data_IF_715896774569
#
_entry.id   IF_715896774569
#
_cell.length_a   1.000
_cell.length_b   1.000
_cell.length_c   1.000
_cell.angle_alpha   90.00
_cell.angle_beta   90.00
_cell.angle_gamma   90.00
#
_symmetry.space_group_name_H-M   'P 1'
#
loop_
_entity.id
_entity.type
_entity.pdbx_description
1 polymer ?
#
# COMPACT_ATOMS: atom_id res chain seq x y z
N UNK A 1 22.44 3.64 8.61
CA UNK A 1 22.57 2.67 7.39
C UNK A 1 21.37 2.95 6.46
N UNK A 2 21.64 3.63 4.98
CA UNK A 2 20.88 3.87 4.05
C UNK A 2 19.60 2.67 3.42
N UNK A 3 18.51 2.84 3.54
CA UNK A 3 17.75 1.63 3.21
C UNK A 3 18.18 0.84 1.88
N UNK A 4 18.56 1.63 1.09
CA UNK A 4 18.82 0.77 -0.49
C UNK A 4 20.31 -0.20 -0.03
N UNK A 5 20.98 0.08 1.07
CA UNK A 5 21.98 -0.95 1.42
C UNK A 5 21.06 -2.15 1.37
N UNK A 6 20.21 -2.38 2.46
CA UNK A 6 19.70 -3.40 2.68
C UNK A 6 18.48 -3.74 2.52
N UNK A 7 17.75 -3.66 1.30
CA UNK A 7 16.67 -3.56 0.40
C UNK A 7 17.09 -3.23 -0.70
N UNK A 8 15.96 -3.50 -2.16
CA UNK A 8 15.88 -3.00 -3.54
C UNK A 8 15.18 -1.82 -3.44
N UNK A 9 15.14 -0.36 -3.62
CA UNK A 9 14.30 0.19 -3.74
C UNK A 9 14.25 0.84 -5.51
N UNK A 10 12.72 0.70 -5.91
CA UNK A 10 12.99 0.50 -7.15
C UNK A 10 11.36 1.73 -7.90
N UNK A 11 11.46 2.24 -8.55
CA UNK A 11 9.84 2.70 -9.40
C UNK A 11 9.14 1.97 -9.85
N UNK A 12 8.00 1.46 -10.09
CA UNK A 12 7.13 0.66 -10.82
C UNK A 12 7.02 0.82 -11.99
N UNK A 13 5.95 0.22 -12.71
CA UNK A 13 6.57 0.28 -14.06
C UNK A 13 5.73 1.63 -14.81
N UNK A 14 6.06 2.31 -15.69
CA UNK A 14 6.00 3.24 -16.33
C UNK A 14 4.89 2.90 -17.22
N UNK A 15 3.12 2.61 -16.89
CA UNK A 15 2.34 1.91 -17.49
C UNK A 15 1.80 2.25 -18.99
N UNK A 16 1.48 3.59 -19.32
CA UNK A 16 1.34 4.46 -20.49
C UNK A 16 2.36 4.31 -21.67
N UNK A 17 3.96 3.63 -21.44
CA UNK A 17 4.76 3.30 -22.52
C UNK A 17 4.69 1.98 -22.91
N UNK A 18 3.81 1.53 -22.00
CA UNK A 18 3.96 -0.04 -22.09
C UNK A 18 2.57 -0.92 -22.62
N UNK A 19 1.53 0.24 -22.54
CA UNK A 19 -0.29 -0.03 -22.53
C UNK A 19 0.18 -0.92 -24.22
N UNK A 20 -0.73 -2.12 -23.90
CA UNK A 20 -1.46 -2.16 -25.94
C UNK A 20 -2.31 -1.07 -25.99
N UNK A 21 -2.10 -0.66 -27.44
CA UNK A 21 -3.04 -0.18 -28.33
C UNK A 21 -4.48 -0.38 -28.22
N UNK A 22 -5.19 0.63 -28.54
CA UNK A 22 -6.67 0.12 -28.03
C UNK A 22 -7.43 -0.30 -29.51
N UNK A 23 -7.74 -1.42 -29.51
CA UNK A 23 -8.40 -2.34 -30.49
C UNK A 23 -7.37 -3.89 -30.53
N UNK A 24 -6.11 -3.96 -29.97
CA UNK A 24 -5.27 -4.77 -30.27
C UNK A 24 -5.47 -5.51 -29.12
N UNK A 25 -6.05 -7.32 -28.93
CA UNK A 25 -5.82 -7.75 -28.04
C UNK A 25 -4.48 -8.12 -27.82
N UNK A 26 -3.82 -7.77 -27.01
CA UNK A 26 -2.45 -8.65 -26.48
C UNK A 26 -2.48 -9.69 -25.75
N UNK A 27 -1.57 -10.50 -25.76
CA UNK A 27 -1.39 -12.18 -24.97
C UNK A 27 -1.11 -12.08 -23.63
N UNK A 28 -0.47 -10.29 -23.52
CA UNK A 28 -0.14 -9.99 -22.03
C UNK A 28 -1.18 -9.51 -21.43
N UNK A 29 -2.18 -9.80 -20.44
CA UNK A 29 -3.20 -9.76 -19.56
C UNK A 29 -2.66 -9.98 -18.08
N UNK A 30 -2.85 -8.60 -17.64
CA UNK A 30 -2.63 -8.61 -15.99
C UNK A 30 -3.05 -7.86 -14.93
N UNK A 31 -3.32 -8.01 -14.08
CA UNK A 31 -3.89 -7.10 -12.84
C UNK A 31 -3.26 -6.21 -11.90
N UNK A 32 -3.65 -5.11 -11.95
CA UNK A 32 -2.67 -3.64 -11.93
C UNK A 32 -2.86 -3.25 -10.55
N UNK A 33 -2.19 -2.37 -10.00
CA UNK A 33 -2.63 -1.88 -8.50
C UNK A 33 -2.67 -0.10 -9.24
N UNK A 34 -3.43 0.37 -8.83
CA UNK A 34 -3.66 1.93 -8.96
C UNK A 34 -3.81 2.66 -7.85
N UNK A 35 -4.14 3.91 -7.58
CA UNK A 35 -3.91 4.86 -6.31
C UNK A 35 -5.01 4.36 -5.15
N UNK A 36 -6.10 3.68 -5.57
CA UNK A 36 -7.67 3.58 -5.23
C UNK A 36 -7.33 2.11 -4.74
N UNK A 37 -6.60 1.15 -4.81
CA UNK A 37 -6.12 -0.20 -4.25
C UNK A 37 -5.89 -0.15 -2.59
N UNK A 38 -5.09 1.24 -2.61
CA UNK A 38 -4.55 1.63 -1.26
C UNK A 38 -5.22 2.62 -0.08
N UNK A 39 -5.67 2.68 0.57
CA UNK A 39 -6.45 3.57 1.71
C UNK A 39 -5.28 3.74 2.27
N UNK A 40 -5.99 4.96 2.59
CA UNK A 40 -4.79 6.22 3.88
C UNK A 40 -4.19 5.39 5.24
N UNK A 41 -5.12 4.16 5.64
CA UNK A 41 -4.63 3.44 6.38
C UNK A 41 -3.73 2.20 6.36
N UNK A 42 -3.23 1.98 4.65
CA UNK A 42 -2.50 1.49 4.17
C UNK A 42 -3.16 -0.21 4.28
N UNK A 43 -4.62 -0.30 4.14
CA UNK A 43 -5.15 -1.66 3.63
C UNK A 43 -4.72 -1.44 2.16
N UNK A 44 -4.86 -3.11 1.84
CA UNK A 44 -4.79 -2.96 -0.01
C UNK A 44 -6.81 -3.54 -0.36
N UNK A 45 -7.47 -2.85 -0.89
CA UNK A 45 -8.70 -3.66 -1.55
C UNK A 45 -8.72 -3.79 -3.11
N UNK A 46 -8.25 -5.49 -2.78
CA UNK A 46 -8.15 -5.77 -4.55
C UNK A 46 -9.44 -5.70 -5.41
N UNK A 47 -10.19 -5.51 -4.91
CA UNK A 47 -11.92 -5.05 -5.42
C UNK A 47 -11.52 -3.74 -6.77
N UNK A 48 -10.33 -2.78 -6.28
CA UNK A 48 -10.23 -1.70 -7.33
C UNK A 48 -8.86 -2.09 -8.25
N UNK A 49 -8.55 -2.74 -8.41
CA UNK A 49 -6.77 -3.79 -9.12
C UNK A 49 -7.89 -3.14 -10.53
N UNK A 50 -6.86 -3.04 -11.60
CA UNK A 50 -7.51 -3.03 -12.68
C UNK A 50 -6.68 -3.80 -13.78
N UNK A 51 -7.53 -4.13 -14.54
CA UNK A 51 -7.42 -4.87 -15.52
C UNK A 51 -5.76 -4.12 -16.68
N UNK A 52 -4.77 -4.68 -17.05
CA UNK A 52 -3.94 -4.00 -17.71
C UNK A 52 -3.31 -5.14 -18.62
N UNK A 53 -3.59 -4.28 -19.86
CA UNK A 53 -3.07 -5.05 -21.63
C UNK A 53 -1.62 -4.61 -21.85
N UNK A 54 -0.75 -5.40 -21.65
CA UNK A 54 0.60 -5.09 -22.08
C UNK A 54 0.95 -4.83 -23.30
N UNK A 55 1.85 -4.15 -24.13
CA UNK A 55 1.94 -5.01 -25.54
C UNK A 55 3.40 -5.57 -25.46
N UNK A 56 4.18 -5.79 -24.18
CA UNK A 56 4.99 -7.04 -24.68
C UNK A 56 5.06 -7.57 -22.66
N UNK A 57 6.05 -9.01 -22.48
CA UNK A 57 6.22 -9.18 -21.13
C UNK A 57 6.58 -8.58 -20.16
N UNK A 58 6.03 -8.05 -19.34
CA UNK A 58 6.45 -7.20 -18.43
C UNK A 58 7.52 -8.32 -17.63
N UNK A 59 8.50 -7.57 -17.05
CA UNK A 59 9.82 -7.86 -16.44
C UNK A 59 8.91 -8.34 -14.71
N UNK A 60 9.59 -9.60 -14.06
CA UNK A 60 9.20 -9.86 -12.85
C UNK A 60 9.51 -9.01 -11.83
N UNK A 61 10.50 -8.26 -11.61
CA UNK A 61 10.57 -7.22 -10.80
C UNK A 61 9.63 -6.23 -10.86
N UNK A 62 8.72 -5.70 -11.92
CA UNK A 62 7.32 -4.66 -11.52
C UNK A 62 6.05 -5.43 -10.92
N UNK A 63 6.25 -6.94 -10.55
CA UNK A 63 5.05 -7.53 -9.83
C UNK A 63 5.21 -7.62 -8.52
N UNK A 64 4.12 -7.20 -7.74
CA UNK A 64 4.18 -7.54 -6.04
C UNK A 64 4.64 -8.86 -5.84
N UNK A 65 5.33 -9.25 -4.91
CA UNK A 65 6.14 -10.29 -3.97
C UNK A 65 5.62 -10.37 -2.44
N UNK A 66 5.30 -11.14 -2.25
CA UNK A 66 5.00 -11.26 -0.53
C UNK A 66 6.19 -10.68 0.28
N UNK A 67 6.04 -9.94 1.20
CA UNK A 67 6.54 -8.95 1.84
C UNK A 67 7.69 -8.07 1.23
N UNK A 68 7.39 -7.64 0.00
CA UNK A 68 7.46 -6.06 -0.60
C UNK A 68 6.36 -4.85 -0.10
N UNK A 69 7.30 -4.26 0.36
CA UNK A 69 6.71 -2.63 1.15
C UNK A 69 6.17 -1.95 -0.24
N UNK A 70 5.77 -1.40 -0.56
CA UNK A 70 5.12 -0.33 -1.43
C UNK A 70 4.97 1.11 -0.71
N UNK A 71 5.22 2.40 -1.43
CA UNK A 71 4.98 3.72 -0.92
C UNK A 71 4.61 4.16 -2.03
N UNK A 72 3.57 5.19 -1.98
CA UNK A 72 3.34 5.93 -2.57
C UNK A 72 3.90 7.13 -3.16
N UNK A 73 4.72 7.42 -4.08
CA UNK A 73 5.36 8.76 -4.55
C UNK A 73 4.58 10.43 -4.44
N UNK A 74 3.56 10.01 -4.32
CA UNK A 74 2.77 11.45 -4.19
C UNK A 74 2.10 10.98 -2.67
N UNK A 75 1.52 12.21 -2.30
CA UNK A 75 0.42 12.54 -0.75
C UNK A 75 -0.55 11.77 -0.87
N UNK A 76 -0.60 10.80 0.01
CA UNK A 76 -0.12 10.57 1.34
C UNK A 76 0.81 9.95 1.56
N UNK A 77 1.46 9.48 0.42
CA UNK A 77 2.57 8.60 0.88
C UNK A 77 2.21 7.60 1.56
N UNK A 78 1.10 7.11 1.57
CA UNK A 78 0.84 5.56 2.02
C UNK A 78 1.68 4.68 1.85
N UNK A 79 2.09 3.72 2.89
CA UNK A 79 3.09 2.33 3.18
C UNK A 79 2.21 2.02 3.07
N UNK A 80 2.60 -0.16 2.18
CA UNK A 80 1.66 -0.92 2.60
C UNK A 80 2.51 -2.38 2.65
N UNK A 81 2.61 -3.39 3.19
CA UNK A 81 3.57 -4.67 2.87
C UNK A 81 2.25 -5.57 1.95
N UNK A 82 2.96 -6.37 1.28
CA UNK A 82 1.92 -6.90 0.36
C UNK A 82 2.34 -8.26 1.04
N UNK A 83 0.50 -8.78 1.25
CA UNK A 83 0.66 -10.52 1.83
C UNK A 83 0.38 -11.43 0.70
N UNK A 84 0.66 -12.64 1.03
CA UNK A 84 0.19 -13.58 -0.66
C UNK A 84 -1.04 -13.21 -1.26
N UNK A 85 -2.02 -12.81 -0.48
CA UNK A 85 -3.33 -12.86 -1.65
C UNK A 85 -3.31 -11.27 -2.49
N UNK A 86 -2.16 -10.21 -2.16
CA UNK A 86 -1.66 -8.97 -3.14
C UNK A 86 -0.08 -9.65 -3.49
N UNK A 87 0.20 -10.77 -4.21
CA UNK A 87 0.83 -10.99 -5.39
C UNK A 87 0.20 -10.75 -6.53
N UNK A 88 1.72 -10.67 -7.49
CA UNK A 88 1.46 -10.88 -9.15
C UNK A 88 0.76 -9.85 -9.46
N UNK A 89 0.84 -8.29 -9.00
CA UNK A 89 -0.08 -7.63 -9.64
C UNK A 89 0.53 -6.13 -10.03
N UNK A 90 0.53 -5.88 -11.44
CA UNK A 90 2.11 -4.77 -11.72
C UNK A 90 1.61 -3.43 -11.05
N UNK A 91 2.73 -3.04 -9.96
CA UNK A 91 3.14 -1.90 -10.13
C UNK A 91 3.10 -1.10 -10.76
N UNK A 92 2.61 0.13 -10.88
CA UNK A 92 2.73 1.78 -11.46
C UNK A 92 3.81 2.53 -10.77
N UNK A 93 4.55 3.07 -11.48
CA UNK A 93 5.06 4.50 -11.49
C UNK A 93 5.09 5.14 -10.42
N UNK A 94 3.25 5.05 -9.88
CA UNK A 94 3.24 5.86 -8.72
C UNK A 94 3.44 5.45 -7.63
N UNK A 95 4.45 4.46 -7.51
CA UNK A 95 4.67 3.23 -6.42
C UNK A 95 6.32 3.63 -6.08
N UNK A 96 7.10 3.43 -5.26
CA UNK A 96 7.93 2.72 -4.87
C UNK A 96 7.99 1.05 -4.70
N UNK A 97 8.54 0.34 -4.72
CA UNK A 97 8.81 -1.15 -4.16
C UNK A 97 10.32 -1.15 -3.81
N UNK A 98 10.11 -1.63 -2.32
CA UNK A 98 10.88 -2.03 -1.35
C UNK A 98 11.34 -3.45 -1.42
N UNK A 99 12.11 -3.70 -1.21
CA UNK A 99 12.26 -5.30 -1.25
C UNK A 99 13.61 -5.50 -0.84
N UNK A 100 13.09 -6.34 1.03
CA UNK A 100 13.50 -5.89 1.79
C UNK A 100 14.61 -7.38 1.51
N UNK A 101 16.25 -7.03 2.12
CA UNK A 101 17.20 -8.55 2.28
C UNK A 101 17.19 -8.80 3.72
N UNK A 102 16.28 -9.42 3.36
CA UNK A 102 15.28 -10.76 4.82
C UNK A 102 16.50 -10.87 5.95
N UNK A 103 17.97 -11.25 5.38
CA UNK A 103 19.04 -10.98 6.59
C UNK A 103 19.43 -9.86 7.30
N UNK A 104 19.33 -8.99 6.89
CA UNK A 104 19.04 -7.68 7.58
C UNK A 104 18.60 -6.99 7.76
N UNK A 105 17.29 -6.87 7.49
CA UNK A 105 15.91 -6.43 7.47
C UNK A 105 14.69 -6.93 7.13
N UNK A 106 13.98 -6.61 7.87
CA UNK A 106 12.37 -6.87 7.76
C UNK A 106 11.21 -6.49 7.21
N UNK A 107 10.65 -6.54 6.30
CA UNK A 107 9.64 -6.21 5.85
C UNK A 107 8.65 -5.35 6.84
N UNK A 108 8.05 -5.79 7.62
CA UNK A 108 7.46 -5.52 8.42
C UNK A 108 7.99 -4.18 9.37
N UNK A 109 9.60 -4.25 9.44
CA UNK A 109 10.17 -3.26 10.12
C UNK A 109 10.22 -1.96 9.40
N UNK A 110 10.63 -1.99 7.85
CA UNK A 110 10.59 -1.49 6.91
C UNK A 110 9.10 -0.62 7.39
N UNK A 111 7.97 -0.80 6.71
CA UNK A 111 7.25 -0.83 7.01
C UNK A 111 6.68 0.34 8.00
N UNK A 112 7.10 -0.59 8.88
CA UNK A 112 7.05 0.74 10.80
C UNK A 112 7.82 1.67 10.48
N UNK A 113 9.32 1.44 9.90
CA UNK A 113 10.24 2.83 9.64
C UNK A 113 9.49 3.76 8.52
N UNK A 114 8.80 3.52 7.85
CA UNK A 114 8.62 4.57 6.76
C UNK A 114 7.08 5.43 7.20
N UNK A 115 6.47 4.43 8.08
CA UNK A 115 5.10 4.77 8.77
C UNK A 115 5.54 5.68 9.73
N UNK A 116 6.27 5.74 10.42
CA UNK A 116 7.15 6.78 11.60
C UNK A 116 6.72 8.15 11.54
N UNK A 117 6.54 9.04 12.14
CA UNK A 117 6.36 10.40 12.51
C UNK A 117 7.80 10.86 11.97
N UNK A 118 8.36 10.67 12.09
CA UNK A 118 10.06 11.59 12.23
C UNK A 118 10.44 10.82 10.61
N UNK A 119 10.26 10.42 9.88
CA UNK A 119 10.66 9.83 8.32
C UNK A 119 9.21 10.11 7.54
N UNK A 120 8.15 10.44 8.26
CA UNK A 120 7.26 11.06 7.31
C UNK A 120 7.18 12.26 6.85
N UNK A 121 7.59 12.88 8.30
CA UNK A 121 8.36 14.38 7.96
C UNK A 121 9.14 14.63 7.58
N UNK A 122 10.44 13.99 6.95
CA UNK A 122 11.39 13.80 6.42
C UNK A 122 11.38 14.13 5.36
N UNK A 123 9.97 12.97 4.66
CA UNK A 123 9.23 12.64 3.21
C UNK A 123 8.66 13.88 2.81
N UNK A 124 7.91 14.93 3.81
CA UNK A 124 7.17 15.88 3.86
C UNK A 124 8.23 16.99 3.19
N UNK A 125 9.15 17.25 3.76
CA UNK A 125 10.09 18.42 3.26
C UNK A 125 10.66 18.34 2.50
N UNK A 126 11.06 16.85 1.81
CA UNK A 126 11.86 16.57 0.61
C UNK A 126 10.55 16.28 -0.18
N UNK A 127 9.87 16.35 -0.67
CA UNK A 127 8.38 15.90 -1.37
C UNK A 127 8.86 17.83 -2.38
N UNK A 128 9.09 17.55 -3.31
CA UNK A 128 9.09 18.71 -4.23
C UNK A 128 8.08 18.80 -5.77
N UNK A 129 7.93 19.80 -5.80
CA UNK A 129 6.17 19.88 -6.72
C UNK A 129 5.76 21.22 -6.71
N UNK A 130 5.09 21.93 -7.58
CA UNK A 130 4.44 23.26 -7.60
C UNK A 130 2.85 23.30 -6.42
N UNK A 131 2.27 22.07 -6.52
CA UNK A 131 1.31 22.09 -5.21
C UNK A 131 2.03 21.94 -4.11
N UNK A 132 1.20 22.28 -3.07
CA UNK A 132 1.17 21.86 -1.57
C UNK A 132 1.62 20.50 -0.77
N UNK A 133 1.49 19.98 -1.67
CA UNK A 133 2.08 18.16 -1.71
C UNK A 133 2.81 18.00 -2.76
N UNK A 134 4.15 17.64 -3.03
CA UNK A 134 5.08 16.99 -4.19
C UNK A 134 4.64 15.99 -3.99
N UNK A 135 6.02 15.41 -5.28
CA UNK A 135 6.06 13.65 -5.17
C UNK A 135 7.79 13.65 -4.76
N UNK A 136 7.99 12.42 -4.20
CA UNK A 136 9.53 12.13 -4.26
C UNK A 136 9.67 11.27 -4.82
N UNK A 137 11.17 10.78 -4.95
CA UNK A 137 11.65 9.83 -5.92
C UNK A 137 11.65 9.03 -5.36
N UNK A 138 12.33 7.39 -6.08
CA UNK A 138 12.54 5.97 -5.18
C UNK A 138 13.85 6.17 -4.96
N UNK A 139 14.68 6.89 -5.49
CA UNK A 139 16.38 7.38 -5.36
C UNK A 139 16.36 7.94 -3.46
N UNK A 140 15.63 8.66 -3.23
CA UNK A 140 15.41 9.46 -1.77
C UNK A 140 14.51 8.27 -1.05
N UNK A 141 14.04 7.89 -1.10
CA UNK A 141 12.84 6.72 -0.48
C UNK A 141 14.17 5.79 0.00
N UNK A 142 15.21 5.17 -1.24
CA UNK A 142 16.72 4.83 -1.05
C UNK A 142 17.52 5.11 0.14
N UNK A 143 17.39 6.91 -0.22
CA UNK A 143 18.74 7.28 0.83
C UNK A 143 18.26 7.59 2.21
N UNK A 144 16.97 7.15 2.90
CA UNK A 144 16.46 7.26 3.86
C UNK A 144 17.09 6.45 5.39
N UNK A 145 17.33 7.18 6.07
CA UNK A 145 18.25 6.66 7.21
C UNK A 145 17.44 4.92 7.85
N UNK A 146 17.77 4.39 7.72
CA UNK A 146 17.15 3.23 9.03
C UNK A 146 18.24 2.76 9.72
N UNK A 147 17.45 2.82 10.96
CA UNK A 147 18.89 2.13 11.90
C UNK A 147 18.93 0.32 12.10
N UNK A 148 19.78 -0.39 11.68
CA UNK A 148 19.80 -1.71 12.04
C UNK A 148 19.39 -2.17 13.23
N UNK A 149 18.55 -2.55 13.62
CA UNK A 149 18.22 -3.51 15.21
C UNK A 149 18.56 -4.83 14.96
N UNK A 150 19.03 -5.70 16.53
CA UNK A 150 18.92 -6.90 15.49
C UNK A 150 17.39 -7.53 15.33
N UNK A 151 17.34 -8.72 14.45
CA UNK A 151 15.97 -9.41 14.01
C UNK A 151 14.71 -9.45 14.81
N UNK A 152 15.18 -9.74 16.52
CA UNK A 152 14.18 -10.17 17.43
C UNK A 152 13.38 -8.22 17.30
N UNK A 153 14.43 -7.32 17.64
CA UNK A 153 14.00 -5.99 17.55
C UNK A 153 12.90 -5.54 16.79
N UNK A 154 13.27 -5.88 14.70
CA UNK A 154 12.87 -5.85 14.16
C UNK A 154 11.26 -6.42 14.19
N UNK A 155 11.31 -7.45 14.44
CA UNK A 155 10.24 -8.20 14.46
C UNK A 155 9.25 -8.03 15.91
N UNK A 156 9.44 -7.42 16.44
CA UNK A 156 8.26 -6.44 17.89
C UNK A 156 8.06 -5.95 17.05
N UNK A 157 9.01 -4.74 16.92
CA UNK A 157 8.44 -3.61 16.11
C UNK A 157 7.36 -3.95 15.02
N UNK A 158 7.71 -4.42 14.40
CA UNK A 158 6.71 -4.83 12.69
C UNK A 158 5.69 -5.63 13.40
N UNK A 159 5.53 -6.59 14.39
CA UNK A 159 4.56 -7.57 14.81
C UNK A 159 3.53 -6.58 15.30
N UNK A 160 3.69 -5.33 16.43
CA UNK A 160 2.91 -4.86 16.75
C UNK A 160 2.54 -3.60 16.06
N UNK A 161 2.97 -3.45 14.78
CA UNK A 161 2.36 -2.39 13.93
C UNK A 161 1.31 -3.04 13.31
N UNK A 162 1.57 -4.04 12.77
CA UNK A 162 0.19 -4.97 12.20
C UNK A 162 -0.95 -5.72 12.61
N UNK A 163 -0.27 -5.97 14.14
CA UNK A 163 -1.44 -5.74 15.62
C UNK A 163 -2.36 -5.03 15.83
N UNK A 164 -1.38 -3.82 15.84
CA UNK A 164 -2.16 -1.91 15.70
C UNK A 164 -3.44 -2.00 14.67
N UNK A 165 -2.56 -2.25 13.31
CA UNK A 165 -3.45 -2.34 12.22
C UNK A 165 -4.89 -3.09 11.87
N UNK A 166 -4.49 -3.76 12.26
CA UNK A 166 -6.08 -5.27 12.46
C UNK A 166 -6.76 -5.41 13.75
N UNK A 167 -6.35 -4.37 14.85
CA UNK A 167 -7.01 -4.26 15.81
C UNK A 167 -8.18 -2.78 15.30
N UNK A 168 -7.38 -1.84 14.20
CA UNK A 168 -7.98 -0.88 14.09
C UNK A 168 -9.15 -1.14 12.60
N UNK A 169 -8.47 -2.08 11.83
CA UNK A 169 -9.72 -2.86 10.70
C UNK A 169 -10.76 -3.18 11.69
N UNK A 170 -10.91 -3.74 12.27
CA UNK A 170 -11.90 -4.58 13.27
C UNK A 170 -12.81 -3.51 13.74
N UNK A 171 -11.88 -2.71 14.71
CA UNK A 171 -12.81 -1.79 15.24
C UNK A 171 -13.89 -0.68 14.23
N UNK A 172 -13.30 -0.54 12.66
CA UNK A 172 -14.02 0.03 12.35
C UNK A 172 -14.89 -0.78 11.58
N UNK A 173 -14.84 -1.63 11.44
CA UNK A 173 -16.12 -2.97 10.58
C UNK A 173 -16.88 -3.07 11.56
N UNK A 174 -16.26 -3.53 12.90
CA UNK A 174 -17.65 -3.46 13.89
C UNK A 174 -18.58 -2.33 13.80
N UNK A 175 -17.62 -0.90 13.90
CA UNK A 175 -18.79 0.57 13.77
C UNK A 175 -19.20 0.17 13.03
N UNK A 176 -19.16 0.27 11.87
CA UNK A 176 -20.27 0.08 10.40
C UNK A 176 -20.74 -0.77 10.63
N UNK A 177 -20.91 -2.33 10.97
CA UNK A 177 -21.76 -3.20 11.36
C UNK A 177 -22.78 -2.73 12.38
N UNK A 178 -22.39 -2.12 13.48
CA UNK A 178 -23.10 -1.66 14.45
C UNK A 178 -24.31 -0.10 13.62
N UNK A 179 -23.84 0.57 13.20
CA UNK A 179 -24.58 1.84 12.45
C UNK A 179 -25.29 1.02 11.56
N UNK A 180 -25.44 -0.31 10.49
CA UNK A 180 -25.77 -0.52 9.93
C UNK A 180 -27.46 -1.33 10.67
N UNK A 181 -26.83 -2.29 11.75
CA UNK A 181 -27.80 -3.02 12.83
C UNK A 181 -29.12 -1.57 13.49
N UNK A 182 -28.34 -0.76 13.82
CA UNK A 182 -29.11 0.11 14.73
C UNK A 182 -30.08 0.57 13.71
N UNK A 183 -29.79 0.65 12.52
CA UNK A 183 -30.53 1.76 11.49
C UNK A 183 -31.83 0.54 11.40
N UNK A 184 -31.54 -0.45 10.93
CA UNK A 184 -32.62 -1.49 10.78
C UNK A 184 -33.31 -1.79 11.70
N UNK A 185 -33.15 -1.86 13.27
CA UNK A 185 -33.61 -1.67 14.55
C UNK A 185 -34.65 -0.67 14.26
N UNK A 186 -34.10 0.25 14.41
CA UNK A 186 -34.94 2.09 14.15
C UNK A 186 -35.92 1.88 13.44
N UNK A 187 -35.56 1.38 11.73
CA UNK A 187 -36.74 0.66 10.78
C UNK A 187 -38.37 -0.27 11.40
N UNK A 188 -37.41 -1.22 12.06
CA UNK A 188 -38.38 -2.40 12.15
C UNK A 188 -39.04 -1.37 13.69
N UNK A 189 -38.82 -0.96 14.70
CA UNK A 189 -39.94 -0.36 15.46
C UNK A 189 -40.50 0.52 15.11
N UNK A 190 -40.23 1.58 14.10
CA UNK A 190 -40.96 2.71 13.40
C UNK A 190 -42.11 1.67 13.08
N UNK A 191 -41.66 0.35 11.89
CA UNK A 191 -42.98 0.07 10.94
C UNK A 191 -43.92 -0.64 12.21
N UNK A 192 -43.22 -0.97 13.62
CA UNK A 192 -44.30 -2.07 14.15
C UNK A 192 -45.18 -0.64 14.91
N UNK A 193 -44.73 -0.02 15.41
CA UNK A 193 -45.49 1.44 15.85
C UNK A 193 -46.61 1.92 15.16
N UNK A 194 -46.01 1.82 13.85
CA UNK A 194 -47.50 2.24 12.31
C UNK A 194 -48.49 1.69 12.06
N UNK A 195 -48.08 0.29 12.57
CA UNK A 195 -49.18 -1.03 12.53
C UNK A 195 -50.15 -0.77 13.74
N UNK A 196 -49.53 -0.32 14.92
CA UNK A 196 -50.22 -0.43 16.00
C UNK A 196 -51.41 0.82 16.13
N UNK A 197 -51.54 2.02 15.35
CA UNK A 197 -52.38 2.88 15.08
C UNK A 197 -53.68 2.63 13.87
#
# INVERSE_FOLDING_TARGET
MRLDEVATVRTGAVTGRKKAEDGIQSSFRYKMLNLTCIAADGYIDLAFAEEYQAKEKLKPELFTQEGDVLIRLSFPYTSVLIDVNSCGLVVPSHFAIIRAKRKKVLPEYILWFLRRESTYQQILQNSSGSTAFGTISSGFVGSLNIRAFSIEKQKSLGQLLLLSNKEQELLYRLAKEKAIFNKETLNILYDKFKGED
#
